data_IF_173837511872
#
_entry.id   IF_173837511872
#
_cell.length_a   1.000
_cell.length_b   1.000
_cell.length_c   1.000
_cell.angle_alpha   90.00
_cell.angle_beta   90.00
_cell.angle_gamma   90.00
#
_symmetry.space_group_name_H-M   'P 1'
#
loop_
_entity.id
_entity.type
_entity.pdbx_description
1 polymer ?
#
# COMPACT_ATOMS: atom_id res chain seq x y z
N UNK A 1 -17.56 13.57 81.08
CA UNK A 1 -17.36 12.95 79.75
C UNK A 1 -15.96 13.13 79.59
N UNK A 2 -15.35 11.65 80.14
CA UNK A 2 -13.95 12.13 79.97
C UNK A 2 -13.24 11.96 79.58
N UNK A 3 -11.94 13.16 79.08
CA UNK A 3 -11.26 13.45 77.92
C UNK A 3 -10.21 12.02 77.75
N UNK A 4 -9.77 11.80 78.67
CA UNK A 4 -9.08 10.72 78.59
C UNK A 4 -9.65 9.39 78.18
N UNK A 5 -10.97 9.11 77.70
CA UNK A 5 -11.31 8.08 77.18
C UNK A 5 -11.86 8.78 75.93
N UNK A 6 -11.93 9.46 75.07
CA UNK A 6 -11.74 9.51 73.53
C UNK A 6 -10.36 9.97 73.20
N UNK A 7 -9.76 10.43 74.11
CA UNK A 7 -8.06 10.27 73.86
C UNK A 7 -7.56 8.94 73.04
N UNK A 8 -8.13 7.66 74.36
CA UNK A 8 -7.88 6.56 73.81
C UNK A 8 -8.52 5.75 72.58
N UNK A 9 -9.76 6.50 72.44
CA UNK A 9 -10.19 6.03 71.07
C UNK A 9 -9.69 6.69 69.93
N UNK A 10 -9.26 8.10 69.48
CA UNK A 10 -8.26 8.29 69.00
C UNK A 10 -6.74 8.10 68.67
N UNK A 11 -6.60 7.54 69.42
CA UNK A 11 -4.83 6.94 69.47
C UNK A 11 -5.40 5.27 68.85
N UNK A 12 -6.50 4.24 69.37
CA UNK A 12 -6.82 3.33 68.36
C UNK A 12 -6.83 3.82 66.97
N UNK A 13 -7.86 4.39 66.68
CA UNK A 13 -7.82 5.10 65.15
C UNK A 13 -7.09 5.33 64.78
N UNK A 14 -6.03 6.16 64.95
CA UNK A 14 -4.82 6.32 64.46
C UNK A 14 -3.28 5.23 64.65
N UNK A 15 -3.90 3.92 65.22
CA UNK A 15 -2.63 2.78 64.51
C UNK A 15 -3.48 2.12 63.38
N UNK A 16 -5.00 2.29 63.15
CA UNK A 16 -5.65 1.64 62.42
C UNK A 16 -5.34 2.32 60.85
N UNK A 17 -5.45 3.92 61.36
CA UNK A 17 -5.15 4.75 60.07
C UNK A 17 -3.20 4.10 59.51
N UNK A 18 -2.51 4.03 60.49
CA UNK A 18 -1.02 3.98 60.02
C UNK A 18 -1.16 2.60 59.22
N UNK A 19 -1.75 1.38 60.19
CA UNK A 19 -1.81 -0.16 59.46
C UNK A 19 -2.35 0.10 58.33
N UNK A 20 -3.57 0.72 57.61
CA UNK A 20 -4.24 0.87 56.40
C UNK A 20 -3.29 1.63 55.72
N UNK A 21 -2.14 2.56 55.73
CA UNK A 21 -1.10 3.24 55.15
C UNK A 21 0.04 2.32 54.37
N UNK A 22 0.22 1.75 55.64
CA UNK A 22 0.98 0.32 55.07
C UNK A 22 0.97 -0.63 54.39
N UNK A 23 -0.54 -0.84 54.37
CA UNK A 23 -0.96 -2.02 53.41
C UNK A 23 -0.83 -1.23 52.00
N UNK A 24 -1.73 0.00 51.81
CA UNK A 24 -1.89 0.98 50.82
C UNK A 24 0.17 0.80 50.01
N UNK A 25 1.06 0.91 51.30
CA UNK A 25 2.46 1.28 50.35
C UNK A 25 2.70 0.08 49.93
N UNK A 26 2.11 -0.99 50.39
CA UNK A 26 2.92 -2.56 49.70
C UNK A 26 2.14 -2.91 48.74
N UNK A 27 0.87 -2.53 48.58
CA UNK A 27 -0.07 -2.48 47.56
C UNK A 27 0.31 -2.24 46.05
N UNK A 28 0.69 -0.57 46.60
CA UNK A 28 1.54 -0.38 45.52
C UNK A 28 2.66 -0.56 45.10
N UNK A 29 3.83 -0.93 45.55
CA UNK A 29 5.12 -1.47 45.65
C UNK A 29 4.61 -2.91 44.30
N UNK A 30 3.61 -3.65 44.80
CA UNK A 30 3.15 -4.42 44.00
C UNK A 30 2.79 -4.31 42.76
N UNK A 31 1.97 -3.29 42.86
CA UNK A 31 1.12 -2.82 41.30
C UNK A 31 2.24 -2.59 40.48
N UNK A 32 3.86 -1.77 41.23
CA UNK A 32 4.88 -1.42 40.35
C UNK A 32 5.48 -2.51 40.17
N UNK A 33 5.89 -3.52 40.56
CA UNK A 33 6.27 -4.60 40.20
C UNK A 33 5.61 -5.59 38.90
N UNK A 34 4.16 -5.55 39.28
CA UNK A 34 3.15 -6.26 37.59
C UNK A 34 3.40 -5.31 37.14
N UNK A 35 3.77 -4.10 36.82
CA UNK A 35 3.70 -3.29 35.44
C UNK A 35 4.63 -3.57 34.89
N UNK A 36 6.09 -3.36 35.82
CA UNK A 36 7.44 -4.28 34.90
C UNK A 36 7.53 -5.42 34.46
N UNK A 37 6.85 -6.41 35.61
CA UNK A 37 6.74 -7.80 34.55
C UNK A 37 6.01 -7.61 33.34
N UNK A 38 4.58 -6.41 33.32
CA UNK A 38 4.05 -6.62 32.40
C UNK A 38 4.46 -6.16 30.96
N UNK A 39 5.49 -5.10 31.13
CA UNK A 39 6.26 -4.20 29.93
C UNK A 39 7.13 -5.58 29.77
N UNK A 40 8.27 -6.27 30.27
CA UNK A 40 8.74 -7.29 30.13
C UNK A 40 8.51 -8.52 29.34
N UNK A 41 6.94 -8.81 29.69
CA UNK A 41 5.94 -9.77 28.62
C UNK A 41 5.86 -9.30 27.33
N UNK A 42 4.89 -7.62 27.61
CA UNK A 42 4.66 -7.07 26.13
C UNK A 42 6.40 -6.93 25.36
N UNK A 43 7.22 -6.49 25.94
CA UNK A 43 8.57 -6.73 24.92
C UNK A 43 9.00 -8.15 24.21
N UNK A 44 8.71 -8.88 25.28
CA UNK A 44 8.74 -10.57 24.82
C UNK A 44 8.36 -10.96 23.46
N UNK A 45 7.16 -10.44 23.53
CA UNK A 45 5.98 -10.85 22.97
C UNK A 45 6.05 -10.37 21.29
N UNK A 46 6.63 -8.83 21.83
CA UNK A 46 6.77 -8.11 20.39
C UNK A 46 8.06 -9.43 19.94
N UNK A 47 9.25 -9.28 20.55
CA UNK A 47 10.89 -10.04 19.87
C UNK A 47 10.18 -11.22 19.09
N UNK A 48 9.18 -11.58 19.73
CA UNK A 48 8.84 -13.29 19.23
C UNK A 48 8.15 -12.90 17.92
N UNK A 49 6.93 -11.80 17.97
CA UNK A 49 6.33 -11.48 16.96
C UNK A 49 7.17 -10.80 15.89
N UNK A 50 8.28 -10.26 16.24
CA UNK A 50 9.04 -9.93 14.61
C UNK A 50 9.72 -10.95 14.42
N UNK A 51 10.50 -11.78 15.17
CA UNK A 51 11.29 -13.36 14.30
C UNK A 51 10.20 -14.25 14.00
N UNK A 52 9.24 -14.22 13.99
CA UNK A 52 8.22 -15.03 13.22
C UNK A 52 8.22 -14.35 12.02
N UNK A 53 7.55 -12.83 12.06
CA UNK A 53 7.60 -12.23 10.63
C UNK A 53 8.71 -11.71 9.94
N UNK A 54 10.41 -11.74 10.43
CA UNK A 54 11.56 -12.39 9.96
C UNK A 54 11.24 -13.25 8.90
N UNK A 55 11.44 -14.70 9.42
CA UNK A 55 11.23 -16.33 9.82
C UNK A 55 10.29 -16.34 8.37
N UNK A 56 9.31 -16.03 8.16
CA UNK A 56 7.82 -15.82 7.20
C UNK A 56 8.41 -14.66 5.67
N UNK A 57 9.27 -14.05 6.20
CA UNK A 57 9.44 -12.97 5.62
C UNK A 57 10.73 -13.30 4.11
N UNK A 58 11.70 -13.95 4.65
CA UNK A 58 12.76 -14.65 4.36
C UNK A 58 12.41 -15.94 3.35
N UNK A 59 11.09 -16.65 4.15
CA UNK A 59 10.72 -18.02 2.92
C UNK A 59 10.07 -17.28 2.17
N UNK A 60 9.10 -16.11 2.29
CA UNK A 60 8.45 -15.47 0.86
C UNK A 60 9.69 -14.72 -0.08
N UNK A 61 10.21 -14.50 0.38
CA UNK A 61 11.73 -13.76 -0.21
C UNK A 61 11.98 -15.21 -1.03
N UNK A 62 12.40 -15.99 -0.40
CA UNK A 62 13.00 -17.22 -1.36
C UNK A 62 11.94 -17.54 -2.67
N UNK A 63 11.07 -17.53 -2.00
CA UNK A 63 9.42 -18.17 -2.89
C UNK A 63 9.36 -16.97 -4.17
N UNK A 64 9.30 -15.70 -4.30
CA UNK A 64 9.20 -14.71 -5.41
C UNK A 64 10.59 -14.04 -5.74
N UNK A 65 11.89 -14.26 -5.23
CA UNK A 65 12.85 -14.32 -5.78
C UNK A 65 13.24 -14.92 -6.87
N UNK A 66 12.52 -16.38 -7.40
CA UNK A 66 12.75 -17.11 -8.62
C UNK A 66 12.64 -16.10 -9.83
N UNK A 67 12.76 -16.78 -10.77
CA UNK A 67 13.09 -16.44 -12.00
C UNK A 67 12.59 -17.64 -12.88
N UNK A 68 12.02 -18.98 -12.30
CA UNK A 68 11.36 -20.11 -12.55
C UNK A 68 9.77 -19.88 -12.98
N UNK A 69 9.37 -18.37 -12.94
CA UNK A 69 7.93 -18.51 -13.28
C UNK A 69 7.44 -18.37 -14.45
N UNK A 70 6.37 -18.61 -15.31
CA UNK A 70 5.78 -18.77 -16.23
C UNK A 70 5.97 -17.78 -17.41
N UNK A 71 5.77 -15.80 -16.58
CA UNK A 71 5.54 -14.77 -17.12
C UNK A 71 7.67 -14.26 -16.90
N UNK A 72 8.29 -15.16 -16.57
CA UNK A 72 9.90 -14.51 -15.87
C UNK A 72 10.77 -14.27 -17.53
N UNK A 73 10.31 -14.84 -18.40
CA UNK A 73 11.12 -14.81 -19.58
C UNK A 73 10.07 -13.72 -20.10
N UNK A 74 9.07 -13.43 -20.39
CA UNK A 74 8.64 -12.35 -21.05
C UNK A 74 8.73 -11.04 -20.35
N UNK A 75 9.27 -10.79 -18.61
CA UNK A 75 9.79 -9.97 -18.40
C UNK A 75 10.98 -9.59 -18.32
N UNK A 76 11.68 -10.33 -18.70
CA UNK A 76 12.98 -10.07 -18.93
C UNK A 76 13.12 -9.23 -20.52
N UNK A 77 12.65 -10.03 -21.60
CA UNK A 77 12.49 -9.46 -22.63
C UNK A 77 11.81 -7.65 -22.60
N UNK A 78 10.40 -7.82 -22.18
CA UNK A 78 9.86 -6.61 -22.01
C UNK A 78 10.21 -5.81 -21.31
N UNK A 79 11.06 -6.01 -19.96
CA UNK A 79 12.60 -4.65 -19.51
C UNK A 79 13.32 -4.36 -20.68
N UNK A 80 14.08 -5.51 -21.21
CA UNK A 80 15.11 -4.86 -22.09
C UNK A 80 14.91 -3.98 -23.00
N UNK A 81 13.46 -4.28 -23.87
CA UNK A 81 13.08 -4.11 -25.26
C UNK A 81 12.58 -2.90 -25.16
N UNK A 82 11.45 -2.20 -23.95
CA UNK A 82 10.59 -1.46 -23.80
C UNK A 82 11.32 -0.39 -22.79
N UNK A 83 12.07 -0.75 -21.96
CA UNK A 83 12.58 0.13 -20.97
C UNK A 83 13.99 0.31 -20.59
N UNK A 84 14.53 -0.55 -21.82
CA UNK A 84 16.30 -1.18 -21.20
C UNK A 84 17.00 -1.27 -20.41
N UNK A 85 15.86 -2.02 -19.52
CA UNK A 85 16.56 -2.41 -18.52
C UNK A 85 16.80 -4.19 -18.42
N UNK A 86 18.27 -3.83 -18.08
CA UNK A 86 18.99 -5.99 -17.93
C UNK A 86 18.52 -6.43 -16.81
N UNK A 87 18.94 -5.42 -15.70
CA UNK A 87 19.18 -5.95 -14.26
C UNK A 87 17.94 -5.91 -13.53
N UNK A 88 17.25 -6.45 -12.63
CA UNK A 88 16.50 -5.71 -11.59
C UNK A 88 16.71 -5.01 -10.43
N UNK A 89 16.56 -4.17 -9.65
CA UNK A 89 17.01 -3.28 -8.60
C UNK A 89 15.86 -3.78 -7.45
N UNK A 90 16.62 -3.76 -6.11
CA UNK A 90 15.89 -4.05 -4.86
C UNK A 90 15.01 -5.20 -4.99
N UNK A 91 13.62 -5.09 -4.79
CA UNK A 91 12.76 -6.02 -4.47
C UNK A 91 12.05 -5.97 -5.58
N UNK A 92 12.08 -5.39 -7.38
CA UNK A 92 11.11 -5.06 -7.96
C UNK A 92 10.46 -6.73 -8.65
N UNK A 93 11.76 -7.90 -8.31
CA UNK A 93 11.27 -9.12 -9.19
C UNK A 93 9.80 -9.74 -8.06
N UNK A 94 10.15 -9.88 -6.81
CA UNK A 94 9.32 -10.02 -6.14
C UNK A 94 7.95 -9.38 -6.31
N UNK A 95 7.76 -7.93 -6.17
CA UNK A 95 6.69 -7.18 -6.42
C UNK A 95 6.05 -7.59 -7.75
N UNK A 96 6.92 -7.85 -8.55
CA UNK A 96 6.22 -8.19 -10.11
C UNK A 96 5.47 -9.73 -10.02
N UNK A 97 6.27 -10.68 -9.24
CA UNK A 97 5.37 -12.32 -9.69
C UNK A 97 4.69 -12.45 -8.58
N UNK A 98 4.86 -11.40 -7.04
CA UNK A 98 3.83 -11.70 -6.19
C UNK A 98 2.13 -10.78 -7.27
N UNK A 99 2.00 -10.03 -7.60
CA UNK A 99 1.12 -9.56 -8.87
C UNK A 99 0.41 -10.35 -9.42
N UNK A 100 1.76 -10.67 -10.47
CA UNK A 100 1.16 -11.61 -11.65
C UNK A 100 1.04 -12.92 -10.18
N UNK A 101 1.42 -13.24 -9.57
CA UNK A 101 0.89 -14.87 -8.92
C UNK A 101 -0.70 -13.72 -8.17
N UNK A 102 -1.56 -12.98 -8.37
CA UNK A 102 -2.43 -12.56 -8.22
C UNK A 102 -2.61 -12.10 -6.42
N UNK A 103 -1.68 -12.01 -5.82
CA UNK A 103 -1.53 -11.18 -4.48
C UNK A 103 -1.39 -9.69 -4.87
N UNK A 104 -1.85 -9.57 -3.29
CA UNK A 104 -1.52 -8.10 -2.70
C UNK A 104 -0.26 -7.57 -2.26
N UNK A 105 0.38 -6.46 -2.36
CA UNK A 105 1.84 -6.13 -2.17
C UNK A 105 1.64 -4.48 -1.39
N UNK A 106 2.49 -4.65 0.03
CA UNK A 106 2.82 -3.44 0.35
C UNK A 106 4.34 -3.26 0.23
N UNK A 107 4.64 -1.86 -0.40
CA UNK A 107 5.67 -1.86 -1.64
C UNK A 107 6.48 -0.49 -0.49
N UNK A 108 7.52 -0.55 0.05
CA UNK A 108 8.78 0.63 0.73
C UNK A 108 9.54 0.13 -0.22
N UNK A 109 9.75 1.32 -0.88
CA UNK A 109 11.30 1.53 -1.86
C UNK A 109 11.33 2.98 -1.92
N UNK A 110 12.46 3.28 -2.13
CA UNK A 110 13.23 4.75 -1.92
C UNK A 110 12.40 5.49 -2.98
N UNK A 111 12.35 6.73 -3.02
CA UNK A 111 12.39 7.48 -4.36
C UNK A 111 13.52 7.71 -5.40
N UNK A 112 13.39 7.36 -6.45
CA UNK A 112 14.47 6.72 -7.45
C UNK A 112 15.40 8.12 -7.44
N UNK A 113 16.58 7.58 -7.53
CA UNK A 113 18.01 7.56 -8.09
C UNK A 113 18.55 6.85 -7.74
N UNK A 114 19.14 6.01 -8.56
CA UNK A 114 20.41 5.45 -8.96
C UNK A 114 20.88 5.02 -10.23
N UNK A 115 21.75 6.06 -10.82
CA UNK A 115 21.77 5.41 -12.18
C UNK A 115 23.49 6.35 -11.86
N UNK A 116 24.31 5.92 -11.17
CA UNK A 116 25.91 6.37 -11.31
C UNK A 116 26.24 6.94 -12.90
N UNK A 117 25.96 5.97 -13.52
CA UNK A 117 26.27 6.24 -15.19
C UNK A 117 24.89 6.82 -15.78
N UNK A 118 24.55 8.01 -15.91
CA UNK A 118 23.51 8.50 -17.07
C UNK A 118 24.29 8.29 -18.41
N UNK A 119 24.22 7.37 -19.24
CA UNK A 119 24.28 7.39 -20.36
C UNK A 119 22.93 8.21 -20.85
N UNK A 120 22.27 8.96 -21.49
CA UNK A 120 21.00 9.87 -22.26
C UNK A 120 20.39 8.48 -22.44
N UNK A 121 19.50 8.35 -21.78
CA UNK A 121 18.49 7.35 -21.96
C UNK A 121 17.49 6.55 -21.36
N UNK A 122 18.35 5.90 -19.84
CA UNK A 122 18.31 4.95 -19.70
C UNK A 122 17.29 4.90 -18.55
N UNK A 123 15.67 4.52 -18.72
CA UNK A 123 14.83 4.31 -17.98
C UNK A 123 14.78 4.00 -16.35
N UNK A 124 14.61 5.58 -15.00
CA UNK A 124 15.17 5.15 -13.82
C UNK A 124 13.87 4.14 -13.53
N UNK A 125 13.45 3.02 -13.38
CA UNK A 125 13.35 2.08 -12.82
C UNK A 125 13.14 1.65 -11.76
N UNK A 126 12.18 2.79 -11.19
CA UNK A 126 11.89 2.99 -9.70
C UNK A 126 10.75 1.97 -8.83
N UNK A 127 10.06 2.35 -8.15
CA UNK A 127 8.81 2.13 -7.75
C UNK A 127 7.70 1.31 -9.01
N UNK A 128 7.34 2.41 -9.87
CA UNK A 128 6.66 2.42 -11.30
C UNK A 128 7.26 1.24 -11.82
N UNK A 129 8.19 0.84 -12.16
CA UNK A 129 8.25 -0.55 -13.10
C UNK A 129 7.49 -1.83 -12.88
N UNK A 130 7.57 -1.42 -11.42
CA UNK A 130 6.81 -2.90 -11.06
C UNK A 130 5.78 -3.08 -11.77
N UNK A 131 4.61 -1.56 -11.48
CA UNK A 131 3.17 -2.23 -12.49
C UNK A 131 3.17 -2.01 -13.37
N UNK A 132 4.11 -0.87 -14.09
CA UNK A 132 4.41 -0.61 -15.74
C UNK A 132 4.45 -2.11 -16.67
N UNK A 133 5.78 -2.48 -16.24
CA UNK A 133 5.95 -3.61 -16.60
C UNK A 133 5.03 -4.81 -16.67
N UNK A 134 4.57 -5.29 -15.42
CA UNK A 134 3.21 -6.16 -14.98
C UNK A 134 1.86 -5.72 -16.10
N UNK A 135 1.81 -4.33 -16.18
CA UNK A 135 0.72 -4.20 -17.04
C UNK A 135 0.72 -4.50 -18.74
N UNK A 136 1.99 -4.42 -19.02
CA UNK A 136 2.60 -4.98 -20.68
C UNK A 136 2.04 -6.28 -20.56
N UNK A 137 2.57 -7.43 -19.85
CA UNK A 137 2.69 -8.60 -19.94
C UNK A 137 1.46 -9.45 -19.77
N UNK A 138 0.21 -9.11 -18.79
CA UNK A 138 -1.14 -9.30 -18.91
C UNK A 138 -2.03 -8.35 -19.73
N UNK A 139 -2.98 -9.60 -20.26
CA UNK A 139 -3.92 -8.86 -21.19
C UNK A 139 -5.08 -7.75 -19.93
N UNK A 140 -5.61 -6.68 -20.38
CA UNK A 140 -6.23 -6.12 -19.53
C UNK A 140 -5.87 -4.63 -18.96
N UNK A 141 -5.87 -3.71 -17.97
CA UNK A 141 -5.83 -2.81 -17.44
C UNK A 141 -5.20 -2.57 -16.19
N UNK A 142 -4.40 -2.13 -15.99
CA UNK A 142 -3.55 -1.40 -14.74
C UNK A 142 -4.17 -0.09 -14.60
N UNK A 143 -4.87 -0.35 -13.61
CA UNK A 143 -5.06 1.33 -13.11
C UNK A 143 -4.62 1.68 -11.92
N UNK A 144 -4.15 3.16 -11.95
CA UNK A 144 -3.37 3.83 -11.32
C UNK A 144 -3.59 4.91 -10.85
N UNK A 145 -3.63 5.21 -8.91
CA UNK A 145 -4.30 5.96 -8.12
C UNK A 145 -3.12 6.78 -7.84
N UNK A 146 -2.90 8.04 -8.27
CA UNK A 146 -1.63 9.21 -7.55
C UNK A 146 -2.23 10.27 -7.08
N UNK A 147 -1.36 10.92 -6.26
CA UNK A 147 -2.48 12.06 -5.62
C UNK A 147 -2.10 13.21 -6.41
N UNK A 148 -0.89 13.30 -7.31
CA UNK A 148 -0.67 14.68 -7.96
C UNK A 148 -0.82 14.66 -9.35
N UNK A 149 -1.86 15.61 -9.97
CA UNK A 149 -1.86 15.79 -11.76
C UNK A 149 -0.80 16.06 -12.28
N UNK A 150 0.58 16.95 -11.46
CA UNK A 150 1.64 16.55 -12.46
C UNK A 150 2.46 15.16 -12.08
N UNK A 151 2.54 14.64 -11.43
CA UNK A 151 3.45 13.45 -11.56
C UNK A 151 2.40 12.48 -12.49
N UNK A 152 1.26 12.74 -12.31
CA UNK A 152 0.25 11.55 -13.49
C UNK A 152 0.87 12.13 -15.38
N UNK A 153 0.79 13.38 -15.18
CA UNK A 153 0.92 13.86 -16.49
C UNK A 153 2.45 13.32 -16.84
N UNK A 154 3.52 13.19 -16.36
CA UNK A 154 4.99 12.94 -16.36
C UNK A 154 4.78 11.73 -16.77
N UNK A 155 4.58 10.61 -15.95
CA UNK A 155 4.34 9.00 -16.13
C UNK A 155 3.63 9.08 -17.62
N UNK A 156 2.28 9.77 -17.80
CA UNK A 156 2.07 9.62 -19.07
C UNK A 156 2.68 9.86 -19.87
N UNK A 157 3.33 10.31 -20.30
CA UNK A 157 3.97 11.39 -20.88
C UNK A 157 4.98 10.74 -21.21
N UNK A 158 6.06 9.98 -20.24
CA UNK A 158 7.14 9.09 -20.37
C UNK A 158 6.77 7.78 -21.00
N UNK A 159 5.62 7.31 -20.42
CA UNK A 159 5.07 6.57 -21.14
C UNK A 159 4.64 6.05 -22.76
N UNK A 160 3.98 7.34 -23.24
CA UNK A 160 3.75 7.52 -24.38
C UNK A 160 4.78 7.32 -25.44
N UNK A 161 5.86 8.60 -25.09
CA UNK A 161 7.29 8.20 -25.32
C UNK A 161 8.01 6.51 -25.70
N UNK A 162 7.92 5.95 -24.87
CA UNK A 162 8.16 4.36 -24.96
C UNK A 162 7.02 3.66 -26.02
N UNK A 163 5.86 4.41 -26.64
CA UNK A 163 5.15 3.68 -27.49
C UNK A 163 3.94 2.61 -26.58
N UNK A 164 4.09 2.93 -25.18
CA UNK A 164 3.09 2.61 -24.53
C UNK A 164 1.36 3.56 -24.49
N UNK A 165 0.42 2.68 -24.72
CA UNK A 165 -1.09 2.99 -24.88
C UNK A 165 -1.33 3.33 -23.04
N UNK A 166 -0.77 4.61 -22.45
CA UNK A 166 -0.95 5.20 -21.55
C UNK A 166 -2.46 6.26 -21.15
N UNK A 167 -3.17 6.37 -20.17
CA UNK A 167 -4.28 7.57 -20.15
C UNK A 167 -3.83 8.15 -19.25
N UNK A 168 -4.95 9.01 -18.83
CA UNK A 168 -4.99 9.71 -17.21
C UNK A 168 -6.67 10.19 -17.37
N UNK A 169 -7.44 10.03 -16.20
CA UNK A 169 -8.70 10.53 -16.28
C UNK A 169 -8.40 11.49 -15.24
N UNK A 170 -7.95 12.63 -15.19
CA UNK A 170 -8.34 13.75 -14.46
C UNK A 170 -8.80 14.97 -14.46
N UNK A 171 -8.82 16.00 -13.75
CA UNK A 171 -9.49 17.21 -13.97
C UNK A 171 -9.10 18.34 -14.67
N UNK A 172 -7.94 17.52 -15.46
CA UNK A 172 -7.26 18.83 -16.23
C UNK A 172 -7.07 18.02 -17.72
N UNK A 173 -8.10 16.68 -17.54
CA UNK A 173 -8.09 16.47 -19.16
C UNK A 173 -9.66 17.26 -19.59
N UNK A 174 -9.78 17.27 -21.12
CA UNK A 174 -11.18 17.74 -21.58
C UNK A 174 -12.40 17.14 -21.48
N UNK A 175 -13.37 17.38 -21.13
CA UNK A 175 -14.37 16.57 -20.65
C UNK A 175 -14.88 15.74 -22.25
N UNK A 176 -14.57 15.82 -23.41
CA UNK A 176 -14.62 14.78 -24.38
C UNK A 176 -13.46 14.19 -24.30
N UNK A 177 -12.39 14.41 -24.07
CA UNK A 177 -11.21 13.36 -23.95
C UNK A 177 -11.46 12.24 -22.88
N UNK A 178 -11.68 12.86 -21.46
CA UNK A 178 -12.49 11.78 -20.45
C UNK A 178 -13.72 10.88 -21.30
N UNK A 179 -14.56 11.49 -21.81
CA UNK A 179 -15.76 10.33 -22.58
C UNK A 179 -15.29 9.56 -23.53
N UNK A 180 -13.95 10.17 -24.55
CA UNK A 180 -13.55 9.19 -25.07
C UNK A 180 -12.83 7.78 -24.52
N UNK A 181 -12.16 8.42 -24.02
CA UNK A 181 -11.14 7.34 -22.68
C UNK A 181 -12.05 6.39 -22.09
N UNK A 182 -13.15 6.67 -21.61
CA UNK A 182 -14.37 5.63 -21.36
C UNK A 182 -15.18 5.30 -22.09
N UNK A 183 -15.12 5.38 -23.34
CA UNK A 183 -15.81 5.01 -24.67
C UNK A 183 -14.92 3.75 -25.13
N UNK A 184 -13.70 4.04 -25.14
CA UNK A 184 -12.84 3.09 -25.58
C UNK A 184 -12.41 1.84 -24.69
N UNK A 185 -12.30 1.92 -23.26
CA UNK A 185 -12.76 1.36 -22.22
C UNK A 185 -13.97 0.50 -22.53
N UNK A 186 -15.01 0.91 -22.56
CA UNK A 186 -16.22 0.34 -22.93
C UNK A 186 -16.02 -0.79 -23.84
N UNK A 187 -15.99 -0.56 -25.14
CA UNK A 187 -15.42 -1.13 -26.07
C UNK A 187 -14.15 -2.49 -26.18
N UNK A 188 -13.18 -2.21 -25.38
CA UNK A 188 -12.41 -3.30 -25.11
C UNK A 188 -13.03 -4.16 -23.79
N UNK A 189 -14.02 -3.72 -22.87
CA UNK A 189 -14.49 -4.50 -22.16
C UNK A 189 -15.55 -5.21 -22.89
N UNK A 190 -16.14 -5.20 -24.33
CA UNK A 190 -17.13 -6.29 -24.94
C UNK A 190 -16.56 -6.74 -25.88
N UNK A 191 -15.67 -6.36 -26.47
CA UNK A 191 -14.52 -7.39 -27.40
C UNK A 191 -13.15 -6.99 -27.49
N UNK A 192 -12.67 -7.58 -26.32
CA UNK A 192 -10.95 -7.26 -26.03
C UNK A 192 -9.73 -7.51 -27.11
N UNK A 193 -10.32 -8.44 -27.94
CA UNK A 193 -9.74 -8.82 -29.15
C UNK A 193 -9.91 -8.45 -30.26
N UNK A 194 -10.70 -6.89 -31.04
CA UNK A 194 -11.22 -6.28 -31.30
C UNK A 194 -10.48 -4.89 -31.39
N UNK A 195 -9.52 -4.45 -29.95
CA UNK A 195 -8.66 -3.43 -30.12
C UNK A 195 -7.34 -4.05 -29.84
N UNK A 196 -6.40 -3.77 -31.07
CA UNK A 196 -5.30 -4.03 -31.15
C UNK A 196 -4.35 -3.11 -30.26
N UNK A 197 -4.37 -2.54 -29.53
CA UNK A 197 -3.48 -1.43 -28.36
C UNK A 197 -4.25 -1.34 -27.72
N UNK A 198 -4.36 -1.77 -26.47
CA UNK A 198 -5.85 -1.08 -25.27
C UNK A 198 -4.99 -0.40 -24.86
N UNK A 199 -5.16 0.38 -24.01
CA UNK A 199 -5.39 1.21 -22.94
C UNK A 199 -4.56 -0.03 -21.87
N UNK A 200 -3.20 0.28 -21.35
CA UNK A 200 -2.76 -0.58 -20.53
C UNK A 200 -2.04 0.03 -19.20
N UNK A 201 -2.15 1.53 -19.17
CA UNK A 201 -2.55 1.80 -17.59
C UNK A 201 -3.32 2.99 -17.86
N UNK A 202 -4.32 2.98 -17.05
CA UNK A 202 -4.93 4.34 -16.71
C UNK A 202 -4.73 5.13 -15.38
N UNK A 203 -4.20 6.43 -15.41
CA UNK A 203 -3.82 7.05 -14.23
C UNK A 203 -5.00 7.99 -13.69
N UNK A 204 -5.18 8.15 -12.64
CA UNK A 204 -5.98 9.31 -12.20
C UNK A 204 -6.38 9.59 -10.69
N UNK A 205 -6.76 10.39 -10.30
CA UNK A 205 -6.71 11.07 -8.87
C UNK A 205 -7.90 10.16 -8.09
N UNK A 206 -7.78 10.03 -6.76
CA UNK A 206 -8.96 9.41 -5.80
C UNK A 206 -9.93 10.52 -6.41
N UNK A 207 -10.39 11.71 -6.18
CA UNK A 207 -11.58 11.78 -6.02
C UNK A 207 -12.01 11.95 -7.41
N UNK A 208 -11.49 11.71 -8.56
CA UNK A 208 -12.28 10.88 -10.03
C UNK A 208 -12.67 9.84 -9.69
N UNK A 209 -12.30 9.03 -8.78
CA UNK A 209 -12.60 7.59 -8.55
C UNK A 209 -13.59 7.40 -8.23
N UNK A 210 -13.84 8.02 -7.06
CA UNK A 210 -14.85 7.96 -5.92
C UNK A 210 -16.33 8.70 -5.83
N UNK A 211 -16.38 10.06 -7.29
CA UNK A 211 -17.14 11.04 -7.95
C UNK A 211 -17.42 10.44 -9.50
N UNK A 212 -16.69 9.42 -10.03
CA UNK A 212 -17.39 8.88 -10.95
C UNK A 212 -17.85 7.66 -11.73
N UNK A 213 -19.52 7.96 -10.83
CA UNK A 213 -20.04 6.70 -11.81
C UNK A 213 -19.97 6.09 -13.02
N UNK A 214 -19.37 7.07 -13.70
CA UNK A 214 -19.38 6.37 -15.49
C UNK A 214 -18.20 5.32 -14.94
N UNK A 215 -16.67 6.15 -14.27
CA UNK A 215 -15.47 5.11 -14.34
C UNK A 215 -16.16 3.79 -13.51
N UNK A 216 -16.89 3.73 -12.29
CA UNK A 216 -17.14 2.64 -11.51
C UNK A 216 -17.35 1.76 -12.55
N UNK A 217 -18.94 1.80 -13.23
CA UNK A 217 -19.45 1.07 -14.31
C UNK A 217 -18.83 0.64 -15.65
N UNK A 218 -17.43 1.44 -16.08
CA UNK A 218 -16.35 1.00 -16.66
C UNK A 218 -15.74 -0.09 -16.10
N UNK A 219 -15.20 0.06 -15.24
CA UNK A 219 -14.45 -1.18 -14.01
C UNK A 219 -15.25 -1.93 -13.86
N UNK A 220 -16.36 -2.04 -13.23
CA UNK A 220 -17.57 -3.35 -13.35
C UNK A 220 -17.29 -3.75 -14.70
N UNK A 221 -17.46 -3.74 -15.63
CA UNK A 221 -17.94 -4.48 -17.20
C UNK A 221 -16.33 -4.74 -17.30
N UNK A 222 -15.19 -4.26 -16.80
CA UNK A 222 -14.23 -4.72 -17.30
C UNK A 222 -13.22 -6.04 -16.41
N UNK A 223 -13.71 -5.55 -14.69
CA UNK A 223 -13.95 -6.63 -14.09
C UNK A 223 -14.82 -7.95 -14.52
N UNK A 224 -15.96 -8.15 -14.94
CA UNK A 224 -16.87 -8.99 -15.32
C UNK A 224 -16.19 -9.62 -16.21
N UNK A 225 -14.98 -9.51 -17.19
CA UNK A 225 -14.29 -10.09 -17.85
C UNK A 225 -12.76 -10.17 -17.40
N UNK A 226 -12.25 -10.16 -16.11
CA UNK A 226 -11.22 -10.22 -15.58
C UNK A 226 -10.13 -9.66 -16.16
N UNK A 227 -10.86 -8.58 -16.77
CA UNK A 227 -9.91 -7.53 -17.34
C UNK A 227 -8.77 -6.29 -17.10
N UNK A 228 -9.50 -6.32 -15.45
CA UNK A 228 -8.23 -5.60 -14.37
C UNK A 228 -7.20 -6.42 -14.09
N UNK A 229 -6.12 -5.88 -14.43
CA UNK A 229 -5.00 -6.66 -13.93
C UNK A 229 -4.52 -6.65 -12.53
N UNK A 230 -4.80 -5.06 -12.00
CA UNK A 230 -3.94 -4.44 -10.80
C UNK A 230 -4.35 -3.36 -10.44
N UNK A 231 -5.01 -2.70 -9.08
CA UNK A 231 -5.37 -1.66 -8.80
C UNK A 231 -3.83 -0.84 -8.00
N UNK A 232 -3.12 -0.23 -8.65
CA UNK A 232 -1.79 0.27 -7.78
C UNK A 232 -2.20 1.88 -7.16
N UNK A 233 -1.99 1.87 -5.67
CA UNK A 233 -2.03 2.98 -4.90
C UNK A 233 -0.70 3.66 -4.76
N UNK A 234 -0.86 4.81 -5.78
CA UNK A 234 0.44 5.39 -5.54
C UNK A 234 0.51 6.70 -4.27
N UNK A 235 1.89 6.53 -3.38
CA UNK A 235 2.27 7.27 -2.00
C UNK A 235 0.57 6.74 -1.44
N UNK A 236 0.66 5.61 -0.93
CA UNK A 236 -0.15 4.99 0.02
C UNK A 236 -0.01 5.91 1.19
N UNK A 237 0.73 6.11 1.44
CA UNK A 237 0.60 7.20 2.85
C UNK A 237 0.16 7.90 3.33
N UNK A 238 -0.63 8.43 2.12
CA UNK A 238 -1.57 9.62 2.19
C UNK A 238 -3.18 8.63 3.00
N UNK A 239 -3.40 7.71 3.18
CA UNK A 239 -4.41 6.75 3.75
C UNK A 239 -4.39 7.02 5.21
N UNK A 240 -3.41 7.37 5.50
CA UNK A 240 -3.23 7.01 7.13
C UNK A 240 -2.92 8.41 7.80
N UNK A 241 -3.65 8.97 8.44
CA UNK A 241 -3.53 10.12 9.37
C UNK A 241 -2.69 10.55 9.64
N UNK A 242 -1.88 9.33 10.34
CA UNK A 242 -0.17 8.88 10.90
C UNK A 242 0.92 9.40 9.59
N UNK A 243 0.36 9.45 8.40
CA UNK A 243 1.10 9.71 6.83
C UNK A 243 1.24 11.90 7.53
N UNK A 244 2.64 12.16 6.95
CA UNK A 244 2.82 13.81 6.68
C UNK A 244 1.67 14.29 5.85
N UNK A 245 1.49 13.30 4.74
CA UNK A 245 -0.08 14.43 3.34
C UNK A 245 -0.95 13.29 3.31
N UNK A 246 -1.98 13.29 4.72
CA UNK A 246 -2.84 12.52 5.05
C UNK A 246 -4.49 13.01 4.07
N UNK A 247 -4.75 12.12 3.04
CA UNK A 247 -5.80 12.63 2.15
C UNK A 247 -6.95 12.28 2.35
N UNK A 248 -7.94 12.69 3.02
CA UNK A 248 -9.28 12.17 2.91
C UNK A 248 -9.65 10.99 2.30
N UNK A 249 -10.02 11.53 0.71
CA UNK A 249 -10.21 10.52 -0.36
C UNK A 249 -9.32 9.39 -0.42
N UNK A 250 -8.19 9.57 0.15
CA UNK A 250 -7.23 8.25 0.19
C UNK A 250 -7.91 7.06 0.57
N UNK A 251 -8.50 7.98 2.31
CA UNK A 251 -8.90 6.62 2.86
C UNK A 251 -10.08 6.14 2.29
N UNK A 252 -10.97 6.55 1.80
CA UNK A 252 -12.41 5.98 0.85
C UNK A 252 -11.80 5.01 -0.25
N UNK A 253 -10.40 4.57 -0.59
CA UNK A 253 -10.32 3.93 -1.65
C UNK A 253 -10.27 2.11 -1.39
N UNK A 254 -10.49 2.15 0.21
CA UNK A 254 -10.84 0.86 0.71
C UNK A 254 -12.13 0.35 0.08
N UNK A 255 -12.46 0.90 -0.70
CA UNK A 255 -14.04 0.70 -1.27
C UNK A 255 -13.97 -0.61 -2.59
N UNK A 256 -12.35 -0.12 -2.92
CA UNK A 256 -11.91 -1.09 -4.13
C UNK A 256 -11.93 -2.49 -3.62
N UNK A 257 -11.45 -2.66 -2.77
CA UNK A 257 -11.40 -4.30 -2.14
C UNK A 257 -12.70 -4.93 -2.22
N UNK A 258 -13.65 -4.08 -1.57
CA UNK A 258 -15.23 -4.49 -1.22
C UNK A 258 -15.25 -4.54 -2.60
N UNK A 259 -15.13 -3.45 -3.55
CA UNK A 259 -16.31 -3.89 -5.38
C UNK A 259 -15.46 -4.76 -5.99
N UNK A 260 -14.12 -4.82 -5.83
CA UNK A 260 -13.18 -5.88 -6.86
C UNK A 260 -12.24 -7.19 -6.25
N UNK A 261 -13.23 -7.65 -5.62
CA UNK A 261 -12.39 -8.35 -4.53
C UNK A 261 -11.29 -9.35 -4.76
N UNK A 262 -11.27 -9.89 -6.25
CA UNK A 262 -10.48 -10.84 -7.26
C UNK A 262 -9.28 -9.97 -7.41
N UNK A 263 -8.94 -8.55 -7.47
CA UNK A 263 -8.09 -7.79 -8.26
C UNK A 263 -6.88 -7.43 -7.11
N UNK A 264 -5.43 -7.93 -7.30
CA UNK A 264 -4.67 -7.28 -6.63
C UNK A 264 -3.94 -5.90 -6.44
N UNK A 265 -4.15 -5.68 -4.99
CA UNK A 265 -3.64 -3.92 -4.75
C UNK A 265 -2.41 -3.99 -4.73
N UNK A 266 -1.81 -3.23 -5.41
CA UNK A 266 -0.28 -2.94 -5.09
C UNK A 266 -0.17 -1.10 -4.63
N UNK A 267 -0.13 -1.60 -2.85
CA UNK A 267 0.57 0.01 -2.62
C UNK A 267 1.60 0.04 -2.47
N UNK A 268 2.25 1.62 -3.09
CA UNK A 268 3.48 1.74 -3.19
C UNK A 268 3.63 3.35 -2.26
N UNK A 269 5.02 3.07 -1.29
CA UNK A 269 5.34 4.86 -0.49
C UNK A 269 7.14 4.35 -0.85
N UNK A 270 7.25 5.44 -0.81
CA UNK A 270 8.69 5.95 -0.44
C UNK A 270 9.32 5.70 0.91
N UNK A 271 8.57 6.01 2.11
CA UNK A 271 8.66 5.81 3.08
C UNK A 271 7.17 5.56 4.11
N UNK A 272 7.46 4.05 4.91
CA UNK A 272 6.60 4.34 6.37
C UNK A 272 6.98 3.91 7.56
N UNK A 273 6.44 4.17 8.35
CA UNK A 273 6.65 3.96 9.80
C UNK A 273 5.10 2.70 9.85
N UNK A 274 5.83 1.89 11.46
CA UNK A 274 4.73 0.50 11.08
C UNK A 274 3.10 1.37 11.49
N UNK A 275 3.03 2.00 11.81
CA UNK A 275 1.53 3.11 12.09
C UNK A 275 0.96 3.33 10.94
N UNK A 276 1.70 3.74 10.20
CA UNK A 276 1.24 4.35 8.29
C UNK A 276 1.00 2.80 7.96
N UNK A 277 2.17 1.79 7.95
CA UNK A 277 1.81 0.71 7.20
C UNK A 277 0.52 -0.65 7.73
N UNK A 278 0.37 -0.32 9.25
CA UNK A 278 -0.46 -0.73 9.65
C UNK A 278 -2.13 -0.23 9.52
N UNK A 279 -2.20 1.04 9.14
CA UNK A 279 -3.34 1.62 8.93
C UNK A 279 -4.00 1.69 7.31
N UNK A 280 -2.58 1.51 6.26
CA UNK A 280 -3.20 1.67 4.96
C UNK A 280 -3.49 0.14 4.76
N UNK A 281 -2.73 -0.72 5.63
CA UNK A 281 -3.55 -2.28 5.18
C UNK A 281 -4.60 -2.42 5.87
N UNK A 282 -5.39 -1.52 7.12
CA UNK A 282 -6.29 -1.82 7.42
C UNK A 282 -7.55 -1.25 6.56
N UNK A 283 -6.98 -0.19 6.27
CA UNK A 283 -8.00 0.68 5.03
C UNK A 283 -8.56 -0.38 4.23
#
# INVERSE_FOLDING_TARGET
>A
MDISEEQEKIDKLNQEILNAEKEIKAIERRKNRLILKRKTFEDSILQKQKRITLEKNAQLKNKFDDESFPWSKDLKQTAAQVFGIHEWKFSQIQVMNSILSKRDVFVIMPTGTYNKDKKKGTYSGGKSLCYQLTSLICPGLTVVISPLISLIQDQVFELTRLGINAKSLTSYNHPSENTEILGTLRKFAKSPESEPNPIKLLYLTPERLLKGKRVVSVFESLYAKNLINCFVIDECHCCSEYGHDFRPDYKKLGLLRILFQKVPIMALTATSTNNVKKSVIST
#
